data_IF_620402408188
#
_entry.id   IF_620402408188
#
_cell.length_a   1.000
_cell.length_b   1.000
_cell.length_c   1.000
_cell.angle_alpha   90.00
_cell.angle_beta   90.00
_cell.angle_gamma   90.00
#
_symmetry.space_group_name_H-M   'P 1'
#
loop_
_entity.id
_entity.type
_entity.pdbx_description
1 polymer ?
#
# COMPACT_ATOMS: atom_id res chain seq x y z
N UNK A 1 23.02 -3.54 1.74
CA UNK A 1 21.63 -3.13 2.62
C UNK A 1 21.19 -4.10 3.32
N UNK A 2 21.01 -5.86 2.86
CA UNK A 2 20.71 -6.62 3.77
C UNK A 2 22.08 -7.22 5.01
N UNK A 3 23.55 -6.83 4.09
CA UNK A 3 24.69 -7.10 4.96
C UNK A 3 24.35 -6.33 6.37
N UNK A 4 23.53 -5.54 6.86
CA UNK A 4 23.55 -3.91 8.17
C UNK A 4 22.18 -4.92 8.59
N UNK A 5 21.65 -6.43 8.42
CA UNK A 5 20.38 -6.49 8.95
C UNK A 5 21.13 -6.56 10.24
N UNK A 6 20.44 -6.27 11.79
CA UNK A 6 20.83 -7.85 12.88
C UNK A 6 19.89 -8.26 13.15
N UNK A 7 20.02 -9.50 13.55
CA UNK A 7 18.66 -10.61 13.33
C UNK A 7 18.10 -10.07 15.12
N UNK A 8 19.53 -10.08 15.89
CA UNK A 8 18.95 -9.64 17.33
C UNK A 8 18.55 -8.51 17.69
N UNK A 9 18.64 -7.41 16.70
CA UNK A 9 18.32 -6.25 16.67
C UNK A 9 16.18 -6.04 16.33
N UNK A 10 16.56 -7.01 15.10
CA UNK A 10 15.04 -7.22 14.60
C UNK A 10 14.33 -7.78 15.34
N UNK A 11 14.79 -9.34 16.12
CA UNK A 11 13.48 -10.23 17.43
C UNK A 11 13.36 -9.48 18.16
N UNK A 12 14.46 -8.21 18.90
CA UNK A 12 14.20 -7.60 20.02
C UNK A 12 13.12 -6.41 19.46
N UNK A 13 13.04 -6.03 18.48
CA UNK A 13 12.06 -4.87 18.10
C UNK A 13 10.76 -5.66 18.06
N UNK A 14 10.55 -6.91 17.51
CA UNK A 14 9.15 -7.20 17.62
C UNK A 14 9.11 -8.20 19.05
N UNK A 15 9.38 -8.56 19.77
CA UNK A 15 9.19 -8.79 20.91
C UNK A 15 8.84 -7.39 21.72
N UNK A 16 9.61 -6.36 21.30
CA UNK A 16 9.18 -5.17 22.53
C UNK A 16 7.65 -4.82 21.80
N UNK A 17 7.27 -4.42 20.39
CA UNK A 17 5.93 -4.32 19.94
C UNK A 17 4.43 -5.52 20.37
N UNK A 18 5.24 -6.66 20.14
CA UNK A 18 4.31 -7.98 20.64
C UNK A 18 4.03 -7.97 21.88
N UNK A 19 4.86 -7.90 22.84
CA UNK A 19 4.85 -7.92 24.38
C UNK A 19 3.54 -7.97 25.25
N UNK A 20 3.08 -7.03 24.70
CA UNK A 20 1.58 -6.31 25.63
C UNK A 20 0.32 -6.51 24.91
N UNK A 21 -0.55 -6.97 24.67
CA UNK A 21 -1.88 -7.22 24.22
C UNK A 21 -2.62 -6.69 24.40
N UNK A 22 -2.76 -5.76 25.59
CA UNK A 22 -3.94 -5.15 26.27
C UNK A 22 -4.63 -4.37 24.85
N UNK A 23 -3.88 -3.94 24.15
CA UNK A 23 -4.42 -2.77 23.13
C UNK A 23 -4.89 -3.73 21.55
N UNK A 24 -4.83 -5.09 22.09
CA UNK A 24 -5.38 -6.16 20.68
C UNK A 24 -6.37 -6.27 20.37
N UNK A 25 -6.72 -6.38 19.23
CA UNK A 25 -8.50 -6.68 18.71
C UNK A 25 -8.12 -7.94 17.94
N UNK A 26 -8.76 -9.19 18.10
CA UNK A 26 -9.16 -10.35 17.85
C UNK A 26 -10.00 -10.45 16.63
N UNK A 27 -9.99 -10.63 15.63
CA UNK A 27 -11.71 -10.49 14.41
C UNK A 27 -11.56 -12.47 13.97
N UNK A 28 -12.60 -12.99 14.24
CA UNK A 28 -12.81 -14.37 13.55
C UNK A 28 -13.80 -14.27 12.81
N UNK A 29 -13.55 -14.52 11.42
CA UNK A 29 -14.36 -14.22 10.05
C UNK A 29 -14.69 -15.93 9.60
N UNK A 30 -15.55 -16.69 9.90
CA UNK A 30 -15.78 -17.79 9.22
C UNK A 30 -17.27 -18.82 9.67
N UNK A 31 -17.56 -20.05 9.73
CA UNK A 31 -18.35 -21.32 10.47
C UNK A 31 -17.85 -21.41 11.56
N UNK A 32 -17.79 -20.21 12.91
CA UNK A 32 -17.59 -20.15 14.16
C UNK A 32 -18.45 -20.28 15.31
N UNK A 33 -18.82 -21.39 15.92
CA UNK A 33 -19.16 -21.55 16.68
C UNK A 33 -18.68 -21.30 18.32
N UNK A 34 -19.45 -19.92 18.53
CA UNK A 34 -18.96 -19.27 19.70
C UNK A 34 -18.52 -19.77 20.95
N UNK A 35 -19.49 -20.97 21.43
CA UNK A 35 -19.26 -21.22 22.81
C UNK A 35 -18.15 -22.39 22.84
N UNK A 36 -18.04 -22.64 21.68
CA UNK A 36 -17.24 -23.70 21.44
C UNK A 36 -15.91 -23.01 21.73
N UNK A 37 -15.35 -22.10 20.75
CA UNK A 37 -14.45 -20.94 20.76
C UNK A 37 -13.92 -20.44 22.25
N UNK A 38 -14.89 -19.82 22.96
CA UNK A 38 -14.95 -19.52 24.02
C UNK A 38 -13.28 -19.59 24.94
N UNK A 39 -13.82 -21.01 25.06
CA UNK A 39 -12.91 -21.96 26.34
C UNK A 39 -11.17 -21.29 25.79
N UNK A 40 -11.64 -21.79 24.48
CA UNK A 40 -9.84 -21.51 23.82
C UNK A 40 -9.67 -20.26 23.41
N UNK A 41 -10.14 -19.39 23.18
CA UNK A 41 -10.42 -17.72 23.31
C UNK A 41 -9.55 -17.61 24.73
N UNK A 42 -10.13 -17.78 25.84
CA UNK A 42 -9.48 -17.41 27.05
C UNK A 42 -8.48 -18.18 27.32
N UNK A 43 -8.23 -19.51 27.30
CA UNK A 43 -6.92 -20.58 27.33
C UNK A 43 -5.66 -19.87 26.40
N UNK A 44 -6.13 -19.49 25.17
CA UNK A 44 -4.86 -19.08 23.92
C UNK A 44 -4.59 -17.70 24.45
N UNK A 45 -5.63 -17.06 24.04
CA UNK A 45 -5.62 -14.94 23.86
C UNK A 45 -5.78 -14.30 25.22
N UNK A 46 -6.57 -15.20 25.96
CA UNK A 46 -7.06 -14.47 27.50
C UNK A 46 -5.95 -14.65 28.16
N UNK A 47 -4.88 -15.93 28.25
CA UNK A 47 -3.40 -16.09 28.96
C UNK A 47 -2.40 -14.36 28.25
N UNK A 48 -2.46 -14.21 27.04
CA UNK A 48 -1.48 -13.17 26.76
C UNK A 48 -1.30 -11.99 27.94
N UNK A 49 -0.02 -11.57 27.91
CA UNK A 49 0.57 -10.64 28.41
C UNK A 49 -0.18 -8.86 28.23
N UNK A 50 -0.60 -8.75 29.28
CA UNK A 50 -1.29 -7.43 29.37
C UNK A 50 -0.98 -6.36 30.22
N UNK A 51 0.20 -5.16 29.94
CA UNK A 51 0.99 -4.81 30.67
C UNK A 51 0.14 -3.27 30.70
N UNK A 52 -1.02 -3.11 29.83
CA UNK A 52 -1.71 -1.91 29.60
C UNK A 52 -0.30 -0.24 29.20
N UNK A 53 0.51 -1.04 28.23
CA UNK A 53 1.63 0.25 27.93
C UNK A 53 0.30 1.10 27.07
N UNK A 54 1.25 2.21 26.96
CA UNK A 54 0.33 3.77 26.28
C UNK A 54 0.80 3.62 25.26
N UNK A 55 1.10 3.39 23.95
CA UNK A 55 1.16 3.79 23.08
C UNK A 55 0.79 4.84 22.28
N UNK A 56 1.97 5.56 21.62
CA UNK A 56 2.08 6.28 20.60
C UNK A 56 2.43 6.75 19.65
N UNK A 57 2.20 7.27 18.61
CA UNK A 57 3.44 7.68 17.34
C UNK A 57 4.13 8.74 17.30
N UNK A 58 5.26 8.94 16.82
CA UNK A 58 5.78 9.92 16.43
C UNK A 58 5.77 10.25 14.72
N UNK A 59 5.22 11.44 14.82
CA UNK A 59 4.83 11.96 13.29
C UNK A 59 6.50 12.27 12.76
N UNK A 60 7.36 11.43 12.13
CA UNK A 60 8.81 11.81 11.51
C UNK A 60 8.00 12.63 10.36
N UNK A 61 7.16 13.10 10.31
CA UNK A 61 7.42 14.32 8.65
C UNK A 61 7.58 13.67 7.56
N UNK A 62 7.58 12.63 7.49
CA UNK A 62 7.61 11.67 5.87
C UNK A 62 6.57 11.79 4.96
N UNK A 63 6.53 12.63 4.35
CA UNK A 63 5.21 12.29 3.34
C UNK A 63 5.68 12.84 1.98
N UNK A 64 4.92 12.59 0.43
CA UNK A 64 5.75 12.95 -0.60
C UNK A 64 5.55 14.04 -0.74
N UNK A 65 6.50 14.40 -1.70
CA UNK A 65 6.52 15.98 -2.35
C UNK A 65 5.53 16.33 -2.61
N UNK A 66 5.26 17.54 -2.75
CA UNK A 66 4.38 18.41 -3.25
C UNK A 66 4.88 19.15 -4.92
N UNK A 67 3.88 19.11 -6.00
CA UNK A 67 4.02 19.68 -7.10
C UNK A 67 4.12 18.99 -7.78
N UNK A 68 4.66 18.81 -9.14
CA UNK A 68 4.82 18.00 -10.07
C UNK A 68 6.71 17.92 -9.99
N UNK A 69 6.76 16.68 -9.88
CA UNK A 69 8.19 15.84 -9.90
C UNK A 69 8.56 14.83 -10.50
N UNK A 70 9.18 14.42 -11.38
CA UNK A 70 9.67 14.00 -12.42
C UNK A 70 11.22 13.43 -11.84
N UNK A 71 11.61 12.49 -12.20
CA UNK A 71 12.71 11.35 -11.70
C UNK A 71 12.65 10.22 -12.73
N UNK A 72 13.90 10.46 -13.27
CA UNK A 72 14.26 9.21 -14.31
C UNK A 72 15.89 8.81 -13.95
N UNK A 73 15.96 7.66 -14.28
CA UNK A 73 17.01 6.75 -13.75
C UNK A 73 17.25 5.44 -15.47
N UNK A 74 18.22 5.21 -15.14
CA UNK A 74 18.09 4.02 -16.16
C UNK A 74 19.48 2.91 -15.53
N UNK A 75 18.99 1.79 -15.80
CA UNK A 75 19.72 0.47 -14.89
C UNK A 75 19.84 -0.25 -16.39
N UNK A 76 20.96 -0.85 -16.39
CA UNK A 76 21.08 -1.94 -17.65
C UNK A 76 20.78 -3.04 -17.08
N UNK A 77 19.90 -3.65 -18.40
CA UNK A 77 18.96 -5.25 -18.06
C UNK A 77 19.00 -5.73 -19.80
N UNK A 78 18.99 -7.37 -19.63
CA UNK A 78 19.24 -8.02 -20.60
C UNK A 78 17.86 -7.51 -22.08
N UNK A 79 17.08 -7.28 -21.42
CA UNK A 79 16.10 -6.91 -22.17
C UNK A 79 15.30 -5.06 -21.59
N UNK A 80 15.80 -4.31 -23.05
CA UNK A 80 15.53 -2.97 -22.86
C UNK A 80 13.72 -3.21 -22.70
N UNK A 81 13.44 -1.99 -21.25
CA UNK A 81 12.31 -1.74 -21.00
C UNK A 81 12.19 -0.67 -20.23
N UNK A 82 10.68 0.02 -20.20
CA UNK A 82 10.78 1.03 -19.39
C UNK A 82 9.95 0.79 -18.11
N UNK A 83 9.94 0.93 -17.30
CA UNK A 83 8.91 1.13 -16.46
C UNK A 83 8.54 2.31 -15.57
N UNK A 84 6.74 2.44 -16.04
CA UNK A 84 6.69 4.04 -15.82
C UNK A 84 5.75 3.79 -14.25
N UNK A 85 5.71 4.94 -13.41
CA UNK A 85 4.86 5.16 -12.07
C UNK A 85 4.70 6.80 -11.98
N UNK A 86 3.51 7.14 -12.52
CA UNK A 86 2.44 7.84 -12.35
C UNK A 86 1.93 7.68 -10.86
N UNK A 87 2.37 8.97 -10.03
CA UNK A 87 2.14 9.40 -8.73
C UNK A 87 1.07 10.44 -8.51
N UNK A 88 0.20 9.86 -8.25
CA UNK A 88 -0.99 11.27 -7.74
C UNK A 88 -1.44 11.26 -5.88
N UNK A 89 -1.28 12.05 -4.99
CA UNK A 89 -1.29 12.32 -3.63
C UNK A 89 -1.86 13.52 -3.52
N UNK A 90 -2.99 13.50 -2.35
CA UNK A 90 -3.37 14.73 -2.02
C UNK A 90 -4.06 14.15 -0.53
N UNK A 91 -4.15 15.83 0.21
CA UNK A 91 -5.32 15.25 1.80
C UNK A 91 -6.58 15.05 1.26
N UNK A 92 -6.95 13.95 1.65
CA UNK A 92 -8.30 13.61 1.32
C UNK A 92 -8.93 13.16 2.56
N UNK A 93 -10.15 13.49 3.17
CA UNK A 93 -11.10 12.98 4.12
C UNK A 93 -10.96 11.87 4.05
N UNK A 94 -10.71 10.33 5.30
CA UNK A 94 -11.07 9.11 5.25
C UNK A 94 -12.33 9.06 5.61
N UNK A 95 -13.53 8.83 4.51
CA UNK A 95 -14.50 8.39 4.82
C UNK A 95 -15.00 7.62 3.66
N UNK A 96 -16.33 6.63 3.96
CA UNK A 96 -16.54 5.48 2.88
C UNK A 96 -16.81 5.98 1.34
N UNK A 97 -17.50 7.48 1.94
CA UNK A 97 -17.88 7.94 0.17
C UNK A 97 -16.81 8.43 -0.18
N UNK A 98 -15.47 8.78 0.27
CA UNK A 98 -14.36 9.04 -0.58
C UNK A 98 -13.62 7.86 -0.95
N UNK A 99 -13.85 7.13 -0.17
CA UNK A 99 -12.48 5.04 -0.47
C UNK A 99 -13.82 5.15 -1.37
N UNK A 100 -14.92 4.76 -1.75
CA UNK A 100 -15.71 4.56 -2.87
C UNK A 100 -15.70 5.10 -3.68
N UNK A 101 -15.77 6.94 -4.03
CA UNK A 101 -15.33 7.55 -5.06
C UNK A 101 -13.77 6.98 -5.84
N UNK A 102 -12.97 6.78 -5.29
CA UNK A 102 -11.73 6.92 -5.25
C UNK A 102 -11.37 5.17 -5.67
N UNK A 103 -11.84 4.30 -5.29
CA UNK A 103 -11.73 2.79 -6.21
C UNK A 103 -12.64 3.12 -7.57
N UNK A 104 -14.05 3.50 -7.48
CA UNK A 104 -14.82 4.02 -8.89
C UNK A 104 -13.40 4.12 -9.74
N UNK A 105 -12.96 5.48 -9.40
CA UNK A 105 -12.36 6.42 -10.49
C UNK A 105 -11.10 5.90 -10.75
N UNK A 106 -10.50 4.95 -9.91
CA UNK A 106 -9.10 3.83 -10.72
C UNK A 106 -9.48 2.83 -11.44
N UNK A 107 -10.76 2.14 -10.62
CA UNK A 107 -11.44 1.22 -12.01
C UNK A 107 -11.53 1.66 -13.30
N UNK A 108 -12.31 2.95 -13.73
CA UNK A 108 -12.51 3.74 -14.62
C UNK A 108 -11.28 4.13 -15.40
N UNK A 109 -10.39 4.62 -14.80
CA UNK A 109 -9.23 4.92 -15.47
C UNK A 109 -8.37 3.38 -15.80
N UNK A 110 -8.44 2.53 -14.82
CA UNK A 110 -7.72 1.46 -15.40
C UNK A 110 -8.64 0.66 -16.55
N UNK A 111 -9.64 0.63 -16.81
CA UNK A 111 -10.22 0.46 -17.86
C UNK A 111 -9.89 1.61 -19.29
N UNK A 112 -9.57 2.84 -19.13
CA UNK A 112 -9.54 3.80 -19.95
C UNK A 112 -8.30 3.36 -20.18
N UNK A 113 -7.19 3.32 -19.55
CA UNK A 113 -5.95 3.90 -19.72
C UNK A 113 -5.61 1.95 -20.27
N UNK A 114 -6.28 1.32 -19.84
CA UNK A 114 -5.76 -0.42 -20.56
C UNK A 114 -6.58 -0.17 -21.96
N UNK A 115 -7.55 0.29 -22.61
CA UNK A 115 -8.06 0.40 -23.69
C UNK A 115 -7.23 1.24 -24.48
N UNK A 116 -6.54 2.50 -24.03
CA UNK A 116 -5.89 3.38 -24.58
C UNK A 116 -4.12 2.97 -24.90
N UNK A 117 -3.88 2.67 -24.25
CA UNK A 117 -2.00 2.16 -24.10
C UNK A 117 -1.83 1.07 -24.72
N UNK A 118 -3.00 -0.16 -24.24
CA UNK A 118 -2.38 -1.50 -24.87
C UNK A 118 -3.34 -1.94 -26.07
N UNK A 119 -4.26 -1.20 -26.00
CA UNK A 119 -5.48 -1.33 -27.32
C UNK A 119 -5.26 -1.00 -28.49
N UNK A 120 -5.01 0.24 -28.60
CA UNK A 120 -5.09 0.99 -29.26
C UNK A 120 -3.58 1.09 -29.81
N UNK A 121 -2.27 1.44 -29.09
CA UNK A 121 -1.29 2.07 -29.06
C UNK A 121 -0.43 0.63 -29.25
N UNK A 122 -0.96 -0.58 -28.83
CA UNK A 122 -0.16 -1.57 -28.73
C UNK A 122 1.42 -1.25 -28.01
N UNK A 123 0.90 -0.38 -26.69
CA UNK A 123 2.23 -0.08 -26.22
C UNK A 123 2.24 -0.81 -25.03
N UNK A 124 1.80 -1.38 -24.05
CA UNK A 124 2.24 -2.29 -23.36
C UNK A 124 1.35 -4.00 -23.22
N UNK A 125 1.91 -4.29 -22.36
CA UNK A 125 1.11 -5.90 -21.97
C UNK A 125 -0.12 -5.66 -21.23
N UNK A 126 0.11 -4.31 -20.14
CA UNK A 126 -1.02 -4.14 -19.42
C UNK A 126 -0.58 -3.18 -18.53
N UNK A 127 -1.93 -2.35 -18.33
CA UNK A 127 -1.85 -0.83 -17.28
C UNK A 127 -2.36 -1.10 -16.06
N UNK A 128 -1.86 -0.87 -15.27
CA UNK A 128 -2.10 -1.10 -13.61
C UNK A 128 -2.99 0.77 -13.40
N UNK A 129 -4.22 0.83 -12.54
CA UNK A 129 -4.61 2.10 -11.66
C UNK A 129 -4.99 1.44 -10.84
N UNK A 130 -4.09 1.86 -9.65
CA UNK A 130 -4.76 1.74 -8.01
C UNK A 130 -4.74 2.53 -7.39
N UNK A 131 -5.79 2.82 -6.40
CA UNK A 131 -6.25 4.02 -5.59
C UNK A 131 -6.17 3.70 -3.64
N UNK A 132 -5.76 4.33 -3.07
CA UNK A 132 -5.77 4.13 -1.95
C UNK A 132 -5.86 5.17 -1.01
N UNK A 133 -7.25 4.87 -0.01
CA UNK A 133 -7.37 6.22 0.74
C UNK A 133 -6.45 5.85 2.18
N UNK A 134 -5.57 6.82 2.86
CA UNK A 134 -5.62 6.38 4.50
C UNK A 134 -5.63 7.22 5.24
N UNK A 135 -5.97 6.79 6.64
CA UNK A 135 -6.23 7.43 7.55
C UNK A 135 -5.11 7.79 8.49
N UNK A 136 -4.29 6.75 8.58
CA UNK A 136 -2.85 7.09 9.63
C UNK A 136 -1.65 6.81 8.59
N UNK A 137 -0.55 7.60 8.89
CA UNK A 137 -0.56 9.02 9.76
C UNK A 137 -1.35 10.11 9.51
N UNK A 138 -2.06 10.24 8.30
CA UNK A 138 -2.36 11.67 7.75
C UNK A 138 -3.47 10.94 6.61
N UNK A 139 -4.93 11.62 6.65
CA UNK A 139 -5.98 11.65 6.07
C UNK A 139 -5.40 11.80 4.31
N UNK A 140 -4.97 11.09 3.66
CA UNK A 140 -4.48 11.24 2.37
C UNK A 140 -5.08 9.93 1.62
N UNK A 141 -5.47 10.90 0.43
CA UNK A 141 -5.43 9.80 -0.70
C UNK A 141 -3.82 9.36 -1.99
N UNK A 142 -4.08 8.58 -2.46
CA UNK A 142 -3.15 8.09 -3.64
C UNK A 142 -3.72 7.60 -4.60
N UNK A 143 -2.94 8.06 -6.17
CA UNK A 143 -3.26 7.35 -7.19
C UNK A 143 -2.56 7.35 -7.74
N UNK A 144 -2.13 5.88 -8.68
CA UNK A 144 -0.89 5.10 -8.63
C UNK A 144 -1.52 4.79 -10.53
N UNK A 145 -0.56 5.12 -11.34
CA UNK A 145 -0.66 4.27 -12.83
C UNK A 145 0.50 3.57 -12.85
N UNK A 146 0.89 2.60 -13.52
CA UNK A 146 2.22 1.94 -13.30
C UNK A 146 1.56 0.97 -14.63
N UNK A 147 2.61 1.24 -15.78
CA UNK A 147 2.74 0.58 -16.77
C UNK A 147 4.67 -0.01 -17.20
N UNK A 148 4.31 -0.65 -17.97
CA UNK A 148 6.01 -1.30 -18.83
C UNK A 148 5.67 -1.30 -20.07
N UNK A 149 6.59 -0.43 -20.72
CA UNK A 149 6.49 -0.31 -22.24
C UNK A 149 8.63 -0.55 -22.60
N UNK A 150 8.35 -0.68 -24.05
CA UNK A 150 9.64 0.10 -25.09
C UNK A 150 9.99 0.89 -25.18
N UNK A 151 11.11 1.59 -24.59
CA UNK A 151 11.96 2.49 -24.65
C UNK A 151 11.71 4.08 -25.47
N UNK A 152 11.44 3.62 -26.80
CA UNK A 152 11.09 4.19 -27.74
C UNK A 152 9.34 4.88 -27.82
N UNK A 153 8.88 3.82 -27.19
CA UNK A 153 7.51 4.05 -26.86
C UNK A 153 7.03 5.17 -25.63
N UNK A 154 7.55 5.24 -24.90
CA UNK A 154 7.30 5.43 -23.39
C UNK A 154 7.05 6.97 -23.31
N UNK A 155 7.29 7.98 -24.37
CA UNK A 155 7.16 9.61 -24.41
C UNK A 155 5.71 9.52 -25.02
N UNK A 156 5.45 9.05 -25.99
CA UNK A 156 4.06 9.10 -26.54
C UNK A 156 2.98 8.44 -25.48
N UNK A 157 3.73 7.44 -24.74
CA UNK A 157 2.51 7.05 -24.08
C UNK A 157 2.48 7.75 -22.70
N UNK A 158 2.92 8.29 -22.47
CA UNK A 158 3.14 9.41 -21.13
C UNK A 158 2.51 10.36 -21.50
N UNK A 159 2.02 11.28 -22.97
CA UNK A 159 0.89 12.33 -23.13
C UNK A 159 -0.84 11.50 -23.16
N UNK A 160 -0.71 10.51 -22.96
CA UNK A 160 -2.13 9.76 -22.88
C UNK A 160 -2.58 9.96 -21.82
#
# INVERSE_FOLDING_TARGET
>A
MIDKMDYDKILSMYQDRYKDASDFTFIFVGNVNVEEMKPLIAEYLGSLPAINRKETFKDNKVDMRQGVYKNEFVRKQETAKASNFVLLNGDCKYDLKNDILLSMTSQILDLVYTAKVREDEGGTYGVYVGGQLSKYPKEKALLQIVFETAPAKREKLMQI
#
